data_IF_461522709861
#
_entry.id   IF_461522709861
#
_cell.length_a   1.000
_cell.length_b   1.000
_cell.length_c   1.000
_cell.angle_alpha   90.00
_cell.angle_beta   90.00
_cell.angle_gamma   90.00
#
_symmetry.space_group_name_H-M   'P 1'
#
loop_
_entity.id
_entity.type
_entity.pdbx_description
1 polymer ?
#
# COMPACT_ATOMS: atom_id res chain seq x y z
N UNK A 1 -15.24 -0.25 4.25
CA UNK A 1 -14.60 0.40 4.78
C UNK A 1 -13.93 0.22 5.59
N UNK A 2 -13.21 0.77 6.42
CA UNK A 2 -12.16 1.23 7.46
C UNK A 2 -12.93 1.31 9.18
N UNK A 3 -14.00 1.41 8.65
CA UNK A 3 -14.79 2.18 9.68
C UNK A 3 -14.47 1.13 10.91
N UNK A 4 -14.24 0.97 12.20
CA UNK A 4 -14.21 0.40 13.03
C UNK A 4 -12.41 -0.19 13.03
N UNK A 5 -11.66 -0.13 12.50
CA UNK A 5 -10.34 -0.65 12.72
C UNK A 5 -9.73 0.15 12.87
N UNK A 6 -8.68 -0.16 14.31
CA UNK A 6 -7.59 0.75 14.92
C UNK A 6 -6.39 0.72 14.50
N UNK A 7 -5.69 1.76 14.04
CA UNK A 7 -4.15 1.65 13.99
C UNK A 7 -3.50 2.15 15.07
N UNK A 8 -2.71 0.86 15.18
CA UNK A 8 -1.53 1.15 15.83
C UNK A 8 -0.22 1.66 15.69
N UNK A 9 0.38 1.05 14.22
CA UNK A 9 1.05 2.12 13.84
C UNK A 9 1.53 2.33 12.47
N UNK A 10 2.21 3.05 12.00
CA UNK A 10 2.56 3.34 10.41
C UNK A 10 3.70 4.01 10.59
N UNK A 11 4.34 2.84 9.51
CA UNK A 11 6.19 3.51 9.10
C UNK A 11 6.48 3.66 7.65
N UNK A 12 6.95 4.60 7.62
CA UNK A 12 7.81 5.13 6.27
C UNK A 12 8.69 3.94 6.39
N UNK A 13 8.96 3.05 5.11
CA UNK A 13 10.13 2.31 4.88
C UNK A 13 11.11 2.94 4.87
N UNK A 14 12.10 3.27 3.95
CA UNK A 14 13.38 3.98 3.24
C UNK A 14 12.88 4.68 2.16
N UNK A 15 14.16 5.88 1.98
CA UNK A 15 14.60 6.07 0.58
C UNK A 15 15.37 4.85 0.03
N UNK A 16 16.03 4.43 -0.08
CA UNK A 16 16.61 3.50 -0.50
C UNK A 16 15.59 2.22 -0.96
N UNK A 17 15.09 1.94 -0.34
CA UNK A 17 13.54 1.24 -0.81
C UNK A 17 12.81 1.56 -1.76
N UNK A 18 12.53 2.99 -1.70
CA UNK A 18 11.74 3.98 -2.63
C UNK A 18 12.30 4.74 -3.88
N UNK A 19 13.49 4.72 -3.72
CA UNK A 19 14.41 5.11 -4.88
C UNK A 19 14.79 4.01 -5.65
N UNK A 20 14.71 2.64 -5.17
CA UNK A 20 15.08 1.49 -6.23
C UNK A 20 14.39 1.43 -7.31
N UNK A 21 15.23 1.28 -8.46
CA UNK A 21 14.80 1.86 -9.38
C UNK A 21 13.88 0.25 -10.11
N UNK A 22 13.98 -1.28 -9.07
CA UNK A 22 13.52 -2.27 -9.36
C UNK A 22 12.18 -1.98 -8.47
N UNK A 23 11.90 -1.26 -7.86
CA UNK A 23 10.88 -0.96 -7.03
C UNK A 23 10.21 -0.44 -8.08
N UNK A 24 10.70 0.65 -8.79
CA UNK A 24 9.37 1.25 -9.39
C UNK A 24 9.19 0.83 -10.80
N UNK A 25 10.15 -0.20 -11.16
CA UNK A 25 9.88 -1.06 -12.41
C UNK A 25 8.66 -2.01 -12.25
N UNK A 26 9.09 -2.66 -10.56
CA UNK A 26 7.86 -3.39 -10.70
C UNK A 26 6.45 -3.02 -10.38
N UNK A 27 6.33 -1.27 -9.44
CA UNK A 27 4.98 -0.39 -9.93
C UNK A 27 4.28 -0.63 -11.63
N UNK A 28 5.90 -0.27 -12.37
CA UNK A 28 4.84 -0.05 -13.44
C UNK A 28 4.64 -1.50 -14.42
N UNK A 29 5.38 -2.23 -13.92
CA UNK A 29 4.71 -4.12 -13.88
C UNK A 29 3.29 -4.15 -14.04
N UNK A 30 3.43 -4.03 -12.81
CA UNK A 30 1.77 -3.92 -11.88
C UNK A 30 0.68 -3.39 -12.62
N UNK A 31 1.28 -1.86 -13.55
CA UNK A 31 0.22 -0.68 -13.65
C UNK A 31 -0.34 -1.29 -14.95
N UNK A 32 0.80 -2.30 -15.94
CA UNK A 32 0.48 -2.77 -17.21
C UNK A 32 -0.04 -3.73 -17.01
N UNK A 33 -0.10 -4.83 -15.78
CA UNK A 33 -0.38 -6.00 -15.98
C UNK A 33 -2.13 -5.85 -14.99
N UNK A 34 -2.74 -4.93 -15.02
CA UNK A 34 -3.82 -4.32 -15.10
C UNK A 34 -4.35 -2.97 -16.38
N UNK A 35 -4.21 -3.30 -17.25
CA UNK A 35 -4.42 -2.59 -18.17
C UNK A 35 -4.26 -1.36 -18.27
N UNK A 36 -3.23 -0.85 -17.33
CA UNK A 36 -3.52 1.11 -17.51
C UNK A 36 -2.19 1.17 -17.85
N UNK A 37 -2.29 2.55 -18.06
CA UNK A 37 -0.81 3.13 -19.38
C UNK A 37 -0.25 4.39 -18.46
N UNK A 38 -0.25 4.41 -16.89
CA UNK A 38 0.70 5.00 -16.17
C UNK A 38 1.78 4.79 -16.09
N UNK A 39 2.88 5.80 -16.49
CA UNK A 39 4.15 5.16 -15.99
C UNK A 39 4.78 5.91 -14.86
N UNK A 40 5.35 5.50 -13.67
CA UNK A 40 5.53 5.92 -12.30
C UNK A 40 6.78 6.58 -12.35
N UNK A 41 7.25 7.73 -11.84
CA UNK A 41 8.85 7.46 -11.45
C UNK A 41 9.06 7.57 -9.70
N UNK A 42 8.00 7.60 -9.07
CA UNK A 42 8.01 7.64 -7.59
C UNK A 42 7.55 6.55 -7.13
N UNK A 43 7.96 5.72 -6.58
CA UNK A 43 7.37 5.01 -5.18
C UNK A 43 7.36 4.96 -3.63
N UNK A 44 6.31 4.99 -2.84
CA UNK A 44 6.55 5.04 -1.18
C UNK A 44 6.07 3.56 -1.18
N UNK A 45 6.52 2.88 -0.04
CA UNK A 45 6.13 1.82 1.01
C UNK A 45 5.89 2.19 2.61
N UNK A 46 4.57 1.75 2.87
CA UNK A 46 4.73 1.82 4.55
C UNK A 46 4.28 0.60 4.93
N UNK A 47 4.54 0.40 6.13
CA UNK A 47 4.45 -0.58 6.96
C UNK A 47 3.47 -0.33 8.03
N UNK A 48 2.50 -1.20 8.34
CA UNK A 48 1.00 -0.77 9.17
C UNK A 48 1.03 -2.14 9.73
N UNK A 49 0.56 -1.93 11.15
CA UNK A 49 -0.21 -2.60 12.06
C UNK A 49 -1.67 -1.81 12.86
N UNK A 50 -2.58 -2.72 12.29
CA UNK A 50 -3.78 -2.52 13.46
C UNK A 50 -4.73 -3.79 13.26
N UNK A 51 -5.83 -3.51 14.00
CA UNK A 51 -6.60 -4.22 14.55
C UNK A 51 -7.88 -3.97 13.90
N UNK A 52 -8.47 -5.18 13.41
CA UNK A 52 -9.96 -4.88 12.67
C UNK A 52 -10.83 -4.28 13.33
N UNK A 53 -11.99 -4.05 12.94
CA UNK A 53 -13.49 -3.89 13.57
C UNK A 53 -13.46 -5.07 14.60
N UNK A 54 -14.02 -5.04 15.71
CA UNK A 54 -14.86 -5.77 16.69
C UNK A 54 -16.12 -6.94 16.05
N UNK A 55 -17.14 -5.87 15.36
CA UNK A 55 -18.87 -6.25 14.99
C UNK A 55 -18.61 -5.22 13.56
N UNK A 56 -19.66 -5.90 12.70
CA UNK A 56 -19.94 -5.04 11.54
C UNK A 56 -19.78 -5.77 10.54
N UNK A 57 -19.82 -5.09 9.27
CA UNK A 57 -20.09 -5.93 7.93
C UNK A 57 -18.44 -5.08 7.51
N UNK A 58 -17.64 -6.15 7.19
CA UNK A 58 -15.76 -5.52 6.76
C UNK A 58 -15.42 -7.33 5.73
N UNK A 59 -14.55 -6.38 4.69
CA UNK A 59 -13.60 -7.64 4.20
C UNK A 59 -12.64 -8.42 5.17
N UNK A 60 -12.33 -8.30 5.95
CA UNK A 60 -11.65 -8.18 6.90
C UNK A 60 -12.30 -9.28 8.15
N UNK A 61 -11.29 -10.42 8.74
CA UNK A 61 -11.56 -10.97 9.84
C UNK A 61 -12.36 -9.74 10.79
N UNK A 62 -13.02 -9.92 11.52
CA UNK A 62 -13.60 -9.67 12.83
C UNK A 62 -12.47 -9.42 13.98
N UNK A 63 -11.92 -8.64 14.69
CA UNK A 63 -11.01 -9.14 15.84
C UNK A 63 -9.78 -9.76 15.66
N UNK A 64 -9.25 -9.04 14.70
CA UNK A 64 -7.81 -9.35 14.40
C UNK A 64 -6.86 -8.57 14.30
N UNK A 65 -5.71 -8.85 14.69
CA UNK A 65 -4.62 -8.08 14.25
C UNK A 65 -3.95 -8.82 12.93
N UNK A 66 -3.64 -7.30 12.00
CA UNK A 66 -3.06 -7.06 10.57
C UNK A 66 -1.77 -6.31 10.53
N UNK A 67 -0.61 -7.03 10.17
CA UNK A 67 0.49 -6.45 9.85
C UNK A 67 0.95 -6.22 7.76
N UNK A 68 0.17 -5.35 7.57
CA UNK A 68 0.46 -4.94 6.22
C UNK A 68 1.51 -4.07 5.47
N UNK A 69 1.93 -4.51 4.30
CA UNK A 69 2.64 -3.35 3.44
C UNK A 69 2.21 -2.72 2.45
N UNK A 70 2.02 -1.68 2.55
CA UNK A 70 1.16 -0.63 1.42
C UNK A 70 2.14 -0.22 0.46
N UNK A 71 1.78 -0.16 -1.06
CA UNK A 71 2.66 0.36 -2.25
C UNK A 71 1.77 1.44 -2.77
N UNK A 72 2.33 2.65 -2.72
CA UNK A 72 1.57 3.77 -3.10
C UNK A 72 2.88 3.95 -4.81
N UNK A 73 2.48 4.58 -5.81
CA UNK A 73 3.34 5.21 -6.90
C UNK A 73 2.37 6.22 -7.21
N UNK A 74 3.34 7.55 -7.95
CA UNK A 74 3.53 7.94 -8.85
C UNK A 74 3.85 8.60 -10.07
N UNK A 75 3.69 9.38 -11.04
CA UNK A 75 4.21 10.25 -11.78
C UNK A 75 4.82 11.16 -11.23
N UNK A 76 5.53 12.00 -11.43
CA UNK A 76 6.15 13.23 -11.33
C UNK A 76 5.26 14.12 -10.92
N UNK A 77 5.40 15.26 -10.20
CA UNK A 77 4.20 15.64 -9.90
C UNK A 77 2.87 15.57 -9.95
N UNK A 78 2.32 14.15 -10.08
CA UNK A 78 1.27 13.70 -10.29
C UNK A 78 0.53 12.84 -8.98
N UNK A 79 -0.97 12.63 -8.70
CA UNK A 79 -1.54 12.12 -7.46
C UNK A 79 -0.64 10.55 -6.55
N UNK A 80 -0.50 10.36 -5.96
CA UNK A 80 -0.60 8.71 -5.24
C UNK A 80 -1.50 8.05 -5.91
N UNK A 81 -1.36 6.74 -6.32
CA UNK A 81 -2.26 5.68 -6.74
C UNK A 81 -1.93 4.35 -5.45
N UNK A 82 -2.52 3.78 -5.09
CA UNK A 82 -2.72 2.85 -4.44
C UNK A 82 -2.22 1.35 -5.55
N UNK A 83 -1.25 0.48 -5.20
CA UNK A 83 -0.70 -0.03 -6.19
C UNK A 83 -0.84 -1.23 -5.62
N UNK A 84 -0.62 -1.84 -3.75
CA UNK A 84 -0.88 -2.94 -3.63
C UNK A 84 -1.14 -2.94 -1.97
N UNK A 85 -1.53 -3.84 -1.45
CA UNK A 85 -1.81 -3.91 0.11
C UNK A 85 -2.20 -5.14 0.44
N UNK A 86 -1.74 -5.42 1.99
CA UNK A 86 -1.99 -7.37 2.38
C UNK A 86 -0.66 -7.40 3.04
N UNK A 87 -0.44 -8.37 3.44
CA UNK A 87 0.45 -9.45 4.32
C UNK A 87 1.89 -8.86 3.45
N UNK A 88 2.88 -8.61 4.14
CA UNK A 88 4.07 -8.62 3.36
C UNK A 88 4.36 -10.08 2.99
#
# INVERSE_FOLDING_TARGET
TWEGCELHSISYSSDDICTDEKNIAWMNQLEEANDNAQVFTQCIMFDTSFHSPKKGTTALNLDEEYQWTWWLARREGGEWKLMTWGAA
#
